data_IF_998541850680
#
_entry.id   IF_998541850680
#
_cell.length_a   1.000
_cell.length_b   1.000
_cell.length_c   1.000
_cell.angle_alpha   90.00
_cell.angle_beta   90.00
_cell.angle_gamma   90.00
#
_symmetry.space_group_name_H-M   'P 1'
#
loop_
_entity.id
_entity.type
_entity.pdbx_description
1 polymer ?
#
# COMPACT_ATOMS: atom_id res chain seq x y z
N UNK A 1 31.08 -17.25 -4.82
CA UNK A 1 31.82 -17.50 -3.63
C UNK A 1 31.52 -16.18 -2.84
N UNK A 2 31.11 -15.96 -1.24
CA UNK A 2 31.01 -15.08 -0.78
C UNK A 2 32.11 -14.40 -0.64
N UNK A 3 32.22 -12.89 -0.27
CA UNK A 3 32.86 -12.39 0.36
C UNK A 3 33.35 -11.97 1.65
N UNK A 4 31.71 -11.54 2.18
CA UNK A 4 31.77 -11.23 3.41
C UNK A 4 30.23 -11.84 4.07
N UNK A 5 30.70 -12.47 5.14
CA UNK A 5 29.40 -13.37 5.72
C UNK A 5 28.81 -12.35 7.04
N UNK A 6 27.40 -12.03 6.96
CA UNK A 6 26.87 -11.37 7.74
C UNK A 6 26.12 -12.68 9.17
N UNK A 7 27.66 -12.45 10.20
CA UNK A 7 27.06 -13.04 10.98
C UNK A 7 26.71 -11.80 12.41
N UNK A 8 25.87 -12.09 13.07
CA UNK A 8 25.23 -11.05 13.85
C UNK A 8 25.73 -10.99 15.31
N UNK A 9 25.57 -12.60 15.21
CA UNK A 9 25.52 -13.53 17.01
C UNK A 9 26.93 -13.27 17.72
N UNK A 10 27.57 -14.26 16.97
CA UNK A 10 29.16 -14.54 17.54
C UNK A 10 30.11 -14.46 16.40
N UNK A 11 31.61 -14.86 16.89
CA UNK A 11 32.67 -15.00 16.16
C UNK A 11 33.04 -16.21 15.42
N UNK A 12 31.69 -17.04 15.68
CA UNK A 12 32.19 -18.20 15.04
C UNK A 12 33.10 -18.30 13.62
N UNK A 13 33.00 -17.65 12.72
CA UNK A 13 32.99 -17.75 11.57
C UNK A 13 34.32 -17.30 11.33
N UNK A 14 34.65 -16.72 12.07
CA UNK A 14 36.30 -15.97 12.02
C UNK A 14 37.17 -17.31 12.45
N UNK A 15 36.87 -17.89 13.22
CA UNK A 15 37.48 -19.19 13.74
C UNK A 15 37.49 -20.02 13.16
N UNK A 16 36.42 -20.46 12.30
CA UNK A 16 36.09 -22.29 11.82
C UNK A 16 36.85 -21.59 10.04
N UNK A 17 36.83 -20.07 9.33
CA UNK A 17 37.54 -20.11 8.64
C UNK A 17 38.80 -20.10 8.66
N UNK A 18 39.44 -19.48 9.74
CA UNK A 18 40.91 -19.69 10.50
C UNK A 18 41.64 -21.39 10.16
N UNK A 19 40.39 -22.16 10.75
CA UNK A 19 40.88 -23.42 10.90
C UNK A 19 40.22 -23.97 9.42
N UNK A 20 39.74 -23.59 8.64
CA UNK A 20 39.73 -24.53 7.39
C UNK A 20 40.99 -23.78 6.30
N UNK A 21 41.22 -22.75 6.67
CA UNK A 21 42.56 -22.03 5.74
C UNK A 21 43.89 -22.99 6.01
N UNK A 22 44.06 -23.26 7.66
CA UNK A 22 44.98 -23.91 8.31
C UNK A 22 45.14 -25.58 8.28
N UNK A 23 43.91 -26.19 8.07
CA UNK A 23 43.80 -27.21 6.97
C UNK A 23 44.04 -27.28 5.71
N UNK A 24 44.11 -26.43 4.81
CA UNK A 24 44.60 -26.75 3.68
C UNK A 24 43.21 -26.53 2.31
N UNK A 25 41.78 -26.28 3.57
CA UNK A 25 40.58 -26.39 2.44
C UNK A 25 40.05 -25.39 1.88
N UNK A 26 40.85 -24.04 2.20
CA UNK A 26 40.83 -23.14 1.97
C UNK A 26 41.67 -22.73 1.21
N UNK A 27 42.45 -21.86 0.23
CA UNK A 27 43.84 -21.33 -0.11
C UNK A 27 43.50 -19.79 0.81
N UNK A 28 44.93 -19.49 0.86
CA UNK A 28 44.47 -17.88 1.27
C UNK A 28 44.53 -16.94 0.38
N UNK A 29 44.96 -17.54 -0.84
CA UNK A 29 44.61 -16.46 -1.70
C UNK A 29 43.25 -16.03 -2.19
N UNK A 30 42.49 -17.09 -1.74
CA UNK A 30 40.55 -17.15 -1.53
C UNK A 30 40.69 -15.74 -0.35
N UNK A 31 40.61 -16.05 0.41
CA UNK A 31 41.05 -14.86 1.75
C UNK A 31 41.66 -13.62 0.78
N UNK A 32 42.35 -13.79 0.38
CA UNK A 32 42.98 -12.37 0.10
C UNK A 32 42.14 -12.02 -1.43
N UNK A 33 41.36 -11.98 -1.88
CA UNK A 33 40.24 -12.02 -2.91
C UNK A 33 39.51 -11.56 -2.64
N UNK A 34 38.89 -11.48 -1.66
CA UNK A 34 37.63 -11.27 -0.63
C UNK A 34 37.68 -10.23 0.33
N UNK A 35 39.03 -9.95 0.71
CA UNK A 35 39.04 -8.62 1.19
C UNK A 35 39.69 -7.72 0.59
N UNK A 36 40.03 -8.10 -0.48
CA UNK A 36 40.47 -6.86 -1.93
C UNK A 36 39.04 -6.06 -2.21
N UNK A 37 38.37 -6.99 -2.44
CA UNK A 37 37.04 -6.94 -2.60
C UNK A 37 36.31 -5.90 -2.06
N UNK A 38 36.49 -6.21 -0.93
CA UNK A 38 35.96 -5.67 0.51
C UNK A 38 36.36 -3.97 0.52
N UNK A 39 37.78 -4.11 0.57
CA UNK A 39 38.30 -2.84 0.60
C UNK A 39 38.18 -1.96 -0.56
N UNK A 40 38.42 -2.32 -1.81
CA UNK A 40 38.02 -1.63 -3.16
C UNK A 40 37.19 -0.71 -3.23
N UNK A 41 35.44 -1.60 -2.30
CA UNK A 41 34.53 -0.57 -2.31
C UNK A 41 34.61 0.00 -1.22
N UNK A 42 35.62 -0.02 -0.33
CA UNK A 42 35.75 1.13 0.65
C UNK A 42 36.71 2.36 0.25
N UNK A 43 37.41 2.14 -0.34
CA UNK A 43 38.31 3.60 -1.16
C UNK A 43 37.48 3.77 -2.63
N UNK A 44 36.50 2.90 -3.20
CA UNK A 44 35.64 3.49 -3.66
C UNK A 44 34.82 4.66 -3.39
N UNK A 45 34.29 4.36 -2.24
CA UNK A 45 33.10 5.46 -1.34
C UNK A 45 34.17 6.31 -0.88
N UNK A 46 35.25 6.27 -0.71
CA UNK A 46 36.06 7.38 0.32
C UNK A 46 36.16 7.37 1.50
N UNK A 47 35.70 5.83 1.90
CA UNK A 47 35.89 6.06 3.68
C UNK A 47 36.81 5.74 4.35
N UNK A 48 38.02 5.94 3.76
CA UNK A 48 39.40 6.26 4.32
C UNK A 48 39.47 7.68 4.61
N UNK A 49 39.24 8.95 3.51
CA UNK A 49 39.33 10.20 3.79
C UNK A 49 37.95 10.61 4.43
N UNK A 50 36.77 10.01 4.70
CA UNK A 50 35.58 10.87 4.94
C UNK A 50 35.13 9.24 5.56
N UNK A 51 35.97 8.89 6.65
CA UNK A 51 34.72 8.02 7.28
C UNK A 51 33.72 7.92 8.33
N UNK A 52 33.48 9.32 9.08
CA UNK A 52 32.18 9.64 9.45
C UNK A 52 31.24 10.99 8.71
N UNK A 53 29.81 10.67 8.08
CA UNK A 53 29.04 11.51 8.00
C UNK A 53 28.72 11.99 9.55
N UNK A 54 28.91 13.41 9.52
CA UNK A 54 28.05 14.59 10.45
C UNK A 54 26.99 15.21 9.65
N UNK A 55 25.56 14.69 10.75
CA UNK A 55 24.45 15.74 10.63
C UNK A 55 24.46 17.20 10.20
N UNK A 56 25.44 17.98 10.61
CA UNK A 56 25.87 19.52 10.29
C UNK A 56 26.12 19.79 8.68
N UNK A 57 26.64 18.46 7.77
CA UNK A 57 26.48 18.29 6.95
C UNK A 57 25.68 18.04 5.81
N UNK A 58 24.55 17.85 6.56
CA UNK A 58 23.02 17.94 6.04
C UNK A 58 22.50 18.13 6.47
N UNK A 59 22.06 19.95 6.15
CA UNK A 59 20.89 20.73 7.15
C UNK A 59 19.70 20.53 6.93
N UNK A 60 19.22 19.57 5.73
CA UNK A 60 17.87 19.51 5.62
C UNK A 60 17.62 18.19 5.94
N UNK A 61 18.37 16.84 6.67
CA UNK A 61 17.98 15.74 7.21
C UNK A 61 17.48 16.21 8.52
N UNK A 62 15.95 15.57 8.63
CA UNK A 62 14.67 15.93 9.21
C UNK A 62 14.32 17.35 9.88
N UNK A 63 14.41 18.54 8.28
CA UNK A 63 14.34 19.92 8.66
C UNK A 63 12.76 19.45 8.27
N UNK A 64 11.97 20.78 8.87
CA UNK A 64 10.71 21.07 8.53
C UNK A 64 10.07 21.04 6.89
N UNK A 65 10.74 20.90 6.08
CA UNK A 65 10.97 20.95 4.72
C UNK A 65 10.64 18.90 4.35
N UNK A 66 11.54 18.36 5.01
CA UNK A 66 11.81 16.88 5.04
C UNK A 66 10.44 16.29 5.25
N UNK A 67 9.75 16.79 7.03
CA UNK A 67 8.79 16.79 7.20
C UNK A 67 7.44 16.88 6.77
N UNK A 68 7.42 18.11 5.83
CA UNK A 68 5.87 18.46 5.06
C UNK A 68 6.53 17.06 4.18
N UNK A 69 7.09 16.74 3.22
CA UNK A 69 6.89 16.01 2.03
C UNK A 69 6.65 14.90 3.08
N UNK A 70 7.36 14.54 3.91
CA UNK A 70 6.55 13.03 4.37
C UNK A 70 5.40 12.99 5.02
N UNK A 71 4.60 14.30 5.53
CA UNK A 71 3.25 13.88 5.47
C UNK A 71 2.69 13.85 4.32
N UNK A 72 2.58 14.97 3.25
CA UNK A 72 2.03 14.50 1.77
C UNK A 72 2.48 13.52 1.07
N UNK A 73 3.50 12.94 1.59
CA UNK A 73 3.77 11.13 1.13
C UNK A 73 2.38 10.49 1.69
N UNK A 74 2.37 10.71 3.04
CA UNK A 74 1.72 9.55 3.37
C UNK A 74 -0.26 10.15 2.65
N UNK A 75 -0.28 11.21 2.57
CA UNK A 75 -1.46 12.09 2.32
C UNK A 75 -2.12 11.44 1.24
N UNK A 76 -0.97 11.09 0.27
CA UNK A 76 -1.24 10.43 -1.16
C UNK A 76 -0.98 9.40 -1.01
N UNK A 77 -0.62 8.58 -0.28
CA UNK A 77 -0.62 7.00 0.22
C UNK A 77 -1.94 6.21 0.57
N UNK A 78 -2.68 6.85 1.07
CA UNK A 78 -4.07 6.41 1.86
C UNK A 78 -5.13 6.44 1.11
N UNK A 79 -5.60 5.12 0.98
CA UNK A 79 -6.98 4.77 0.00
C UNK A 79 -8.38 4.78 0.38
N UNK A 80 -9.09 5.59 0.29
CA UNK A 80 -10.02 5.77 0.43
C UNK A 80 -11.16 4.32 -0.01
N UNK A 81 -11.53 3.82 0.49
CA UNK A 81 -12.33 2.23 -0.32
C UNK A 81 -13.66 2.25 -0.21
N UNK A 82 -14.62 3.04 0.82
CA UNK A 82 -15.56 2.98 0.73
C UNK A 82 -16.12 4.30 1.53
N UNK A 83 -16.48 4.94 1.21
CA UNK A 83 -17.85 6.08 1.77
C UNK A 83 -19.33 6.14 1.53
N UNK A 84 -20.05 5.29 2.27
CA UNK A 84 -21.57 5.31 2.23
C UNK A 84 -22.05 6.13 2.81
N UNK A 85 -22.86 6.98 1.38
CA UNK A 85 -23.89 8.18 1.89
C UNK A 85 -22.78 9.47 2.42
N UNK A 86 -21.86 9.81 1.81
CA UNK A 86 -20.73 10.40 2.08
C UNK A 86 -20.60 11.10 3.12
N UNK A 87 -20.29 10.09 4.71
CA UNK A 87 -20.33 9.87 5.78
C UNK A 87 -18.32 10.92 5.91
N UNK A 88 -17.91 10.36 5.12
CA UNK A 88 -16.71 11.19 5.00
C UNK A 88 -16.47 12.59 4.17
N UNK A 89 -16.13 13.90 4.15
CA UNK A 89 -15.31 14.05 5.18
C UNK A 89 -16.23 14.36 7.10
N UNK A 90 -15.52 14.12 7.87
CA UNK A 90 -16.71 14.21 8.99
C UNK A 90 -16.57 15.29 9.72
N UNK A 91 -17.76 15.58 9.90
CA UNK A 91 -18.39 17.30 10.37
C UNK A 91 -17.81 17.38 11.91
N UNK A 92 -17.30 19.06 11.92
CA UNK A 92 -17.10 19.42 13.12
C UNK A 92 -17.93 19.25 14.14
N UNK A 93 -17.42 19.18 15.88
CA UNK A 93 -18.21 19.36 16.41
C UNK A 93 -18.80 17.78 17.26
N UNK A 94 -18.80 16.62 16.09
CA UNK A 94 -19.26 15.47 16.76
C UNK A 94 -18.34 15.11 18.09
N UNK A 95 -19.24 13.79 18.58
CA UNK A 95 -18.43 12.82 19.77
C UNK A 95 -17.58 11.79 18.80
N UNK A 96 -16.67 11.41 19.00
CA UNK A 96 -16.34 10.06 18.04
C UNK A 96 -15.35 9.27 19.29
N UNK A 97 -15.34 7.92 18.73
CA UNK A 97 -14.89 7.57 19.59
C UNK A 97 -13.94 6.77 18.54
N UNK A 98 -12.14 6.66 19.46
CA UNK A 98 -11.54 6.04 18.60
C UNK A 98 -10.63 4.70 18.87
N UNK A 99 -10.93 3.65 18.46
CA UNK A 99 -10.97 2.24 19.19
C UNK A 99 -9.72 1.06 18.10
N UNK A 100 -9.47 0.23 18.89
CA UNK A 100 -8.68 -0.86 17.81
C UNK A 100 -7.07 -0.67 18.26
N UNK A 101 -6.49 -1.79 18.48
CA UNK A 101 -5.02 -1.89 18.72
C UNK A 101 -4.38 -1.21 17.78
N UNK A 102 -4.10 -0.84 16.92
CA UNK A 102 -3.81 0.54 15.74
C UNK A 102 -4.12 1.67 16.32
N UNK A 103 -5.19 2.48 17.16
CA UNK A 103 -5.37 3.33 17.48
C UNK A 103 -4.65 4.20 17.92
N UNK A 104 -3.84 3.70 18.73
CA UNK A 104 -3.04 4.87 19.75
C UNK A 104 -1.09 4.20 19.77
N UNK A 105 -0.87 3.76 18.82
CA UNK A 105 0.51 3.37 18.58
C UNK A 105 1.07 3.65 17.10
N UNK A 106 2.48 4.44 17.31
CA UNK A 106 3.80 4.53 16.60
C UNK A 106 3.94 3.78 15.82
N UNK A 107 4.18 2.24 16.30
CA UNK A 107 4.96 1.43 16.26
C UNK A 107 4.23 0.20 14.98
N UNK A 108 2.53 0.61 15.10
CA UNK A 108 1.93 0.11 13.81
C UNK A 108 1.70 1.26 12.62
N UNK A 109 1.63 1.98 12.64
CA UNK A 109 2.49 2.97 11.72
C UNK A 109 3.10 2.92 11.20
N UNK A 110 4.48 2.50 11.73
CA UNK A 110 5.88 2.55 11.09
C UNK A 110 6.46 1.24 10.22
N UNK A 111 5.34 -0.10 11.14
CA UNK A 111 5.88 -0.94 10.52
C UNK A 111 7.66 -1.94 10.94
N UNK A 112 7.98 -2.87 10.75
CA UNK A 112 9.71 -3.30 11.02
C UNK A 112 10.32 -2.26 10.27
N UNK A 113 11.76 -2.77 10.73
CA UNK A 113 12.78 -1.50 10.13
C UNK A 113 12.80 -0.63 10.76
N UNK A 114 11.87 -0.03 11.59
CA UNK A 114 11.85 1.93 11.65
C UNK A 114 12.22 1.54 12.96
N UNK A 115 13.36 2.21 13.56
CA UNK A 115 14.21 2.38 14.62
C UNK A 115 14.61 1.34 16.01
N UNK A 116 14.00 0.12 15.03
CA UNK A 116 14.36 -1.57 15.83
C UNK A 116 14.27 -2.14 14.23
N UNK A 117 14.95 -3.54 14.53
CA UNK A 117 14.71 -4.67 13.61
C UNK A 117 13.14 -5.12 13.17
N UNK A 118 12.36 -4.94 14.41
CA UNK A 118 10.53 -5.66 14.39
C UNK A 118 10.13 -4.38 14.53
N UNK A 119 10.59 -3.19 14.70
CA UNK A 119 10.12 -1.87 15.25
C UNK A 119 9.33 -2.00 16.45
N UNK A 120 9.93 -2.84 17.27
CA UNK A 120 9.57 -2.95 18.97
C UNK A 120 9.75 -1.65 19.66
N UNK A 121 11.33 -0.85 19.12
CA UNK A 121 11.23 0.31 19.93
C UNK A 121 10.34 1.54 19.25
N UNK A 122 9.79 1.52 18.27
CA UNK A 122 9.11 3.07 17.58
C UNK A 122 8.05 3.95 18.70
N UNK A 123 7.59 3.20 19.24
CA UNK A 123 6.75 3.96 20.51
C UNK A 123 7.49 4.76 21.64
N UNK A 124 9.11 4.33 21.71
CA UNK A 124 10.22 5.20 22.42
C UNK A 124 10.83 6.20 21.77
N UNK A 125 10.82 6.06 20.57
CA UNK A 125 11.80 7.07 19.41
C UNK A 125 11.27 7.89 18.70
N UNK A 126 9.70 7.57 18.79
CA UNK A 126 8.14 8.35 18.07
C UNK A 126 7.78 9.37 18.70
N UNK A 127 7.93 9.05 20.18
CA UNK A 127 7.10 10.10 20.85
C UNK A 127 6.85 11.44 20.66
N UNK A 128 6.96 12.16 19.48
CA UNK A 128 7.35 13.27 19.24
C UNK A 128 6.51 13.66 17.77
N UNK A 129 5.82 12.14 17.36
CA UNK A 129 5.05 12.47 16.34
C UNK A 129 3.50 11.72 16.88
N UNK A 130 2.43 12.10 16.10
CA UNK A 130 1.07 11.92 16.28
C UNK A 130 0.76 10.75 16.16
N UNK A 131 0.18 9.39 17.50
CA UNK A 131 -0.81 8.19 16.80
C UNK A 131 -1.73 8.91 16.14
N UNK A 132 -2.77 7.72 15.92
CA UNK A 132 -4.06 8.15 15.06
C UNK A 132 -4.89 9.05 15.98
N UNK A 133 -4.95 8.32 16.77
CA UNK A 133 -5.78 8.80 18.03
C UNK A 133 -5.20 10.37 18.56
N UNK A 134 -3.86 10.39 18.71
CA UNK A 134 -3.37 11.84 19.02
C UNK A 134 -3.74 13.00 17.84
N UNK A 135 -3.86 12.42 16.82
CA UNK A 135 -3.69 13.58 15.94
C UNK A 135 -5.45 13.87 15.48
N UNK A 136 -6.46 12.82 15.61
CA UNK A 136 -7.72 13.17 15.73
C UNK A 136 -7.98 13.86 16.68
N UNK A 137 -7.03 14.09 18.04
CA UNK A 137 -7.61 14.56 18.90
C UNK A 137 -7.13 16.32 18.62
N UNK A 138 -6.18 16.14 17.91
CA UNK A 138 -5.84 17.64 17.71
C UNK A 138 -6.54 18.19 16.54
N UNK A 139 -7.11 17.65 15.53
CA UNK A 139 -7.87 17.94 14.45
C UNK A 139 -9.34 18.49 14.89
N UNK A 140 -10.47 17.41 15.91
CA UNK A 140 -11.81 17.38 16.03
C UNK A 140 -11.91 18.41 17.54
N UNK A 141 -10.09 18.43 18.61
CA UNK A 141 -10.89 18.30 19.43
C UNK A 141 -10.65 17.48 21.01
N UNK A 142 -9.92 17.43 21.73
CA UNK A 142 -9.80 16.47 22.44
C UNK A 142 -10.83 16.26 23.80
N UNK A 143 -11.45 17.47 23.79
CA UNK A 143 -13.11 17.27 24.49
C UNK A 143 -13.69 16.35 23.98
N UNK A 144 -14.22 16.12 22.18
CA UNK A 144 -14.69 15.57 21.19
C UNK A 144 -14.12 13.96 20.96
N UNK A 145 -13.09 13.82 21.27
CA UNK A 145 -12.36 12.65 21.38
C UNK A 145 -11.80 11.51 22.24
N UNK A 146 -12.70 10.13 22.37
CA UNK A 146 -12.48 9.46 23.32
C UNK A 146 -11.87 8.15 22.79
N UNK A 147 -10.51 7.87 23.52
CA UNK A 147 -10.06 6.48 23.46
C UNK A 147 -11.05 5.06 24.45
N UNK A 148 -10.88 4.24 23.68
CA UNK A 148 -11.20 2.94 24.15
C UNK A 148 -10.77 1.62 23.63
N UNK A 149 -9.36 1.04 23.64
CA UNK A 149 -8.82 0.18 22.70
C UNK A 149 -10.07 -0.93 22.38
N UNK A 150 -10.18 -1.42 23.28
CA UNK A 150 -10.62 -2.88 23.73
C UNK A 150 -10.08 -3.82 23.38
N UNK A 151 -8.97 -3.81 22.56
CA UNK A 151 -8.02 -5.12 21.95
C UNK A 151 -6.94 -4.43 21.80
N UNK A 152 -5.77 -4.92 22.23
CA UNK A 152 -4.24 -4.12 22.34
C UNK A 152 -3.42 -5.49 22.01
N UNK A 153 -2.48 -4.98 21.71
CA UNK A 153 -1.15 -5.78 21.57
C UNK A 153 -0.25 -6.13 22.52
N UNK A 154 0.53 -7.38 22.81
CA UNK A 154 1.31 -7.32 23.63
C UNK A 154 2.77 -6.60 23.67
N UNK A 155 2.82 -5.76 24.54
CA UNK A 155 4.27 -4.72 24.26
C UNK A 155 5.80 -6.03 24.04
N UNK A 156 5.99 -6.84 24.30
CA UNK A 156 6.92 -7.96 24.78
C UNK A 156 6.78 -9.24 23.88
N UNK A 157 5.56 -9.31 23.19
CA UNK A 157 5.14 -10.91 22.62
C UNK A 157 5.23 -10.33 21.08
N UNK A 158 4.88 -11.97 20.37
CA UNK A 158 5.12 -11.86 18.79
C UNK A 158 4.01 -10.70 18.20
N UNK A 159 4.50 -10.28 16.89
CA UNK A 159 3.70 -9.13 16.03
C UNK A 159 2.40 -9.13 16.66
N UNK A 160 1.46 -10.50 16.65
CA UNK A 160 0.45 -11.27 16.82
C UNK A 160 -0.89 -11.16 17.82
N UNK A 161 0.56 -11.12 18.93
CA UNK A 161 -0.18 -11.43 20.46
C UNK A 161 -0.56 -10.45 20.52
N UNK A 162 -1.32 -10.73 20.89
CA UNK A 162 -2.60 -9.97 21.90
C UNK A 162 -3.08 -9.78 23.34
N UNK A 163 -3.55 -9.00 23.85
CA UNK A 163 -4.20 -9.08 25.46
C UNK A 163 -5.21 -9.59 25.65
N UNK A 164 -5.66 -9.59 26.97
CA UNK A 164 -7.15 -10.42 27.11
C UNK A 164 -7.98 -8.67 26.21
N UNK A 165 -8.79 -9.46 26.14
CA UNK A 165 -9.73 -8.12 24.88
C UNK A 165 -11.01 -7.75 25.88
N UNK A 166 -10.79 -6.18 26.22
CA UNK A 166 -12.05 -5.40 26.98
C UNK A 166 -13.52 -5.14 25.88
N UNK A 167 -13.34 -5.85 25.06
CA UNK A 167 -14.24 -5.71 23.92
C UNK A 167 -15.68 -4.62 24.57
N UNK A 168 -16.17 -5.17 25.95
CA UNK A 168 -17.59 -4.31 26.54
C UNK A 168 -17.34 -3.05 26.91
N UNK A 169 -16.18 -2.49 27.45
CA UNK A 169 -15.57 -1.29 27.49
C UNK A 169 -15.53 -0.71 26.56
N UNK A 170 -15.19 -0.53 25.00
CA UNK A 170 -15.21 -0.09 23.85
C UNK A 170 -16.82 -0.06 23.48
N UNK A 171 -17.23 -1.21 23.53
CA UNK A 171 -18.55 -1.03 23.03
C UNK A 171 -19.90 -0.27 24.45
N UNK A 172 -19.57 -0.01 25.66
CA UNK A 172 -20.09 0.68 26.55
C UNK A 172 -19.44 2.35 26.01
N UNK A 173 -17.98 2.38 25.93
CA UNK A 173 -17.71 3.91 25.37
C UNK A 173 -18.59 4.31 24.00
N UNK A 174 -18.68 3.21 23.44
CA UNK A 174 -19.52 3.80 21.75
C UNK A 174 -20.62 4.08 21.87
N UNK A 175 -21.48 3.75 23.20
CA UNK A 175 -23.14 4.02 22.97
C UNK A 175 -22.85 5.47 23.62
N UNK A 176 -22.26 6.53 23.84
CA UNK A 176 -22.21 7.51 23.97
C UNK A 176 -21.36 8.63 23.49
N UNK A 177 -21.32 8.47 21.78
CA UNK A 177 -20.25 8.83 20.90
C UNK A 177 -21.34 9.12 19.21
N UNK A 178 -20.86 9.81 18.62
CA UNK A 178 -21.81 9.77 17.11
C UNK A 178 -21.29 8.91 16.45
N UNK A 179 -20.04 8.65 16.36
CA UNK A 179 -19.50 8.08 15.73
C UNK A 179 -17.80 7.07 15.91
N UNK A 180 -17.93 5.96 15.31
CA UNK A 180 -17.10 5.24 15.63
C UNK A 180 -15.87 5.00 14.66
N UNK A 181 -14.17 5.32 14.98
CA UNK A 181 -13.43 5.10 14.28
C UNK A 181 -12.07 3.66 14.64
N UNK A 182 -12.85 2.67 13.76
CA UNK A 182 -12.15 1.21 14.44
C UNK A 182 -10.89 1.00 13.49
N UNK A 183 -9.30 1.45 14.37
CA UNK A 183 -8.36 1.06 13.76
C UNK A 183 -8.29 -0.17 13.84
N UNK A 184 -7.72 -1.02 12.95
CA UNK A 184 -7.67 -2.58 13.02
C UNK A 184 -6.39 -3.15 12.08
N UNK A 185 -5.52 -4.05 12.17
CA UNK A 185 -4.70 -4.25 11.47
C UNK A 185 -3.85 -5.09 11.96
N UNK A 186 -2.95 -4.67 11.59
CA UNK A 186 -1.56 -5.54 12.02
C UNK A 186 -0.56 -4.55 12.84
N UNK A 187 0.62 -5.45 13.96
CA UNK A 187 1.55 -4.96 14.59
C UNK A 187 2.67 -4.78 13.85
N UNK A 188 3.49 -4.22 14.16
CA UNK A 188 5.05 -4.17 13.37
C UNK A 188 5.37 -5.34 12.70
N UNK A 189 6.27 -6.07 11.78
CA UNK A 189 7.07 -7.01 12.13
C UNK A 189 7.81 -6.94 10.85
N UNK A 190 9.21 -8.12 10.64
CA UNK A 190 9.85 -8.17 9.54
C UNK A 190 10.46 -9.28 9.44
N UNK A 191 10.61 -10.09 8.17
CA UNK A 191 11.14 -11.12 7.54
C UNK A 191 10.44 -12.26 8.31
N UNK A 192 10.88 -13.30 8.89
CA UNK A 192 10.40 -14.43 9.50
C UNK A 192 9.58 -14.68 10.78
N UNK A 193 9.85 -14.00 11.37
CA UNK A 193 9.10 -13.22 12.82
C UNK A 193 7.16 -13.06 12.08
N UNK A 194 7.66 -11.91 11.12
CA UNK A 194 6.12 -11.59 10.54
C UNK A 194 5.93 -12.91 9.72
N UNK A 195 6.28 -14.11 9.38
CA UNK A 195 5.30 -15.21 8.45
C UNK A 195 3.97 -15.72 8.97
N UNK A 196 3.07 -16.07 8.38
CA UNK A 196 1.72 -16.38 8.73
C UNK A 196 1.19 -17.55 7.72
N UNK A 197 0.03 -18.31 8.21
CA UNK A 197 -0.05 -19.32 7.58
C UNK A 197 -2.20 -18.96 7.19
N UNK A 198 -2.51 -18.01 7.78
CA UNK A 198 -3.70 -17.17 7.66
C UNK A 198 -3.94 -15.37 7.36
N UNK A 199 -4.62 -15.08 6.01
CA UNK A 199 -4.87 -13.98 5.79
C UNK A 199 -5.80 -13.46 6.78
N UNK A 200 -6.74 -14.28 7.66
CA UNK A 200 -7.84 -13.50 8.42
C UNK A 200 -6.93 -12.65 9.23
N UNK A 201 -7.76 -11.73 9.71
CA UNK A 201 -7.56 -10.34 10.73
C UNK A 201 -7.50 -11.50 11.68
N UNK A 202 -7.22 -11.01 13.02
CA UNK A 202 -7.56 -10.68 14.78
C UNK A 202 -9.14 -11.60 15.12
N UNK A 203 -8.78 -12.56 16.01
CA UNK A 203 -10.38 -13.10 16.22
C UNK A 203 -10.91 -11.75 17.40
N UNK A 204 -10.08 -11.20 17.71
CA UNK A 204 -10.20 -10.48 19.06
C UNK A 204 -10.71 -8.95 17.99
N UNK A 205 -9.67 -8.54 16.67
CA UNK A 205 -10.15 -7.30 16.25
C UNK A 205 -11.19 -7.12 15.70
N UNK A 206 -11.58 -8.94 14.70
CA UNK A 206 -12.85 -9.20 14.20
C UNK A 206 -14.33 -8.97 15.49
N UNK A 207 -13.87 -9.69 16.50
CA UNK A 207 -14.99 -9.39 17.67
C UNK A 207 -15.36 -7.91 17.76
N UNK A 208 -14.44 -7.38 18.03
CA UNK A 208 -14.44 -5.90 18.25
C UNK A 208 -15.68 -5.19 17.34
N UNK A 209 -14.83 -5.32 15.96
CA UNK A 209 -15.89 -4.28 15.18
C UNK A 209 -17.52 -4.85 14.88
N UNK A 210 -17.80 -6.60 14.94
CA UNK A 210 -18.92 -6.75 15.28
C UNK A 210 -19.50 -6.52 16.03
N UNK A 211 -19.24 -5.89 17.14
CA UNK A 211 -19.60 -6.03 18.63
C UNK A 211 -19.97 -4.42 18.99
N UNK A 212 -19.00 -3.40 18.04
CA UNK A 212 -19.35 -1.91 18.21
C UNK A 212 -20.29 -1.73 17.34
N UNK A 213 -21.09 -2.76 16.20
CA UNK A 213 -21.90 -2.78 14.96
C UNK A 213 -23.39 -3.10 15.43
N UNK A 214 -23.22 -3.97 16.51
CA UNK A 214 -24.62 -3.77 17.63
C UNK A 214 -25.06 -2.40 18.51
N UNK A 215 -23.76 -1.60 18.14
CA UNK A 215 -24.73 -0.26 18.64
C UNK A 215 -25.34 0.52 17.62
N UNK A 216 -25.56 0.25 16.33
CA UNK A 216 -26.05 0.93 15.17
C UNK A 216 -25.52 2.40 15.25
N UNK A 217 -24.59 2.38 15.64
CA UNK A 217 -23.30 3.75 15.41
C UNK A 217 -22.68 3.81 14.09
N UNK A 218 -22.83 4.42 13.45
CA UNK A 218 -21.53 4.51 12.44
C UNK A 218 -20.35 4.21 12.52
N UNK A 219 -19.67 3.31 11.50
CA UNK A 219 -18.30 2.90 11.88
C UNK A 219 -17.59 3.56 10.59
N UNK A 220 -16.17 3.96 10.86
CA UNK A 220 -15.21 4.25 10.20
C UNK A 220 -14.28 3.11 10.36
N UNK A 221 -14.08 2.50 9.63
CA UNK A 221 -12.69 1.47 9.49
C UNK A 221 -11.43 1.92 8.86
N UNK A 222 -10.41 1.61 9.84
CA UNK A 222 -9.11 2.16 9.50
C UNK A 222 -8.69 0.58 9.42
N UNK A 223 -8.04 0.49 8.43
CA UNK A 223 -6.94 -0.91 8.03
C UNK A 223 -5.58 0.00 7.95
N UNK A 224 -4.65 -0.43 8.92
CA UNK A 224 -3.33 -0.20 9.45
C UNK A 224 -2.61 -1.42 8.91
N UNK A 225 -1.99 -1.85 7.82
CA UNK A 225 -1.67 -3.20 7.56
C UNK A 225 -0.71 -3.22 6.50
N UNK A 226 0.44 -4.01 6.66
CA UNK A 226 1.80 -4.00 5.43
C UNK A 226 1.49 -5.17 4.59
N UNK A 227 0.52 -5.96 4.70
CA UNK A 227 -0.32 -7.05 3.67
C UNK A 227 -1.72 -7.50 4.04
N UNK A 228 -2.79 -7.22 3.10
CA UNK A 228 -4.36 -7.47 3.05
C UNK A 228 -4.45 -8.10 3.78
N UNK A 229 -5.37 -7.97 4.66
CA UNK A 229 -5.99 -9.49 6.05
C UNK A 229 -7.20 -9.49 5.51
N UNK A 230 -7.87 -10.44 5.76
CA UNK A 230 -9.37 -10.74 5.23
C UNK A 230 -10.53 -10.31 6.14
N UNK A 231 -11.14 -9.58 5.65
CA UNK A 231 -12.21 -8.72 5.70
C UNK A 231 -13.76 -8.42 5.66
N UNK A 232 -13.93 -9.74 4.59
CA UNK A 232 -14.86 -9.51 3.99
C UNK A 232 -16.14 -9.54 4.74
N UNK A 233 -16.15 -10.04 6.18
CA UNK A 233 -17.57 -9.83 7.09
C UNK A 233 -17.89 -8.70 7.96
N UNK A 234 -16.39 -8.17 8.03
CA UNK A 234 -16.32 -6.34 8.24
C UNK A 234 -16.77 -5.48 7.62
N UNK A 235 -16.10 -5.53 6.22
CA UNK A 235 -16.73 -4.37 5.32
C UNK A 235 -17.88 -4.16 4.93
N UNK A 236 -18.76 -4.86 5.27
CA UNK A 236 -20.05 -4.65 4.98
C UNK A 236 -20.84 -3.94 6.22
N UNK A 237 -20.43 -4.16 7.83
CA UNK A 237 -20.41 -3.02 9.14
C UNK A 237 -20.18 -1.70 8.73
N UNK A 238 -19.33 -1.76 8.36
CA UNK A 238 -18.50 -0.55 8.03
C UNK A 238 -19.39 0.84 7.17
N UNK A 239 -19.04 2.07 7.65
CA UNK A 239 -19.94 3.21 6.51
C UNK A 239 -18.35 3.93 5.87
N UNK A 240 -17.38 3.31 5.97
CA UNK A 240 -16.71 3.87 5.24
C UNK A 240 -15.14 3.31 5.90
N UNK A 241 -14.23 3.08 5.14
CA UNK A 241 -12.78 2.01 5.18
C UNK A 241 -12.09 2.93 3.88
N UNK A 242 -10.86 3.49 4.79
CA UNK A 242 -9.82 4.02 4.61
C UNK A 242 -9.02 2.41 4.98
N UNK A 243 -7.76 2.52 3.72
CA UNK A 243 -6.32 1.56 4.07
C UNK A 243 -5.16 2.19 3.90
N UNK A 244 -4.61 2.64 5.20
CA UNK A 244 -3.48 3.75 5.23
C UNK A 244 -2.57 2.69 5.15
N UNK A 245 -2.37 1.47 5.12
CA UNK A 245 -1.31 0.59 5.14
C UNK A 245 -0.36 0.88 6.15
N UNK A 246 1.08 1.20 5.76
CA UNK A 246 2.42 1.85 6.73
C UNK A 246 2.98 2.95 6.36
N UNK A 247 1.39 4.37 7.18
CA UNK A 247 2.07 5.45 6.38
C UNK A 247 3.60 6.23 7.04
N UNK A 248 4.38 5.50 8.27
CA UNK A 248 4.72 6.15 9.03
C UNK A 248 4.69 7.28 9.84
N UNK A 249 5.51 7.52 10.31
CA UNK A 249 5.41 9.03 11.32
C UNK A 249 4.61 10.01 11.00
N UNK A 250 4.42 10.88 10.19
CA UNK A 250 2.90 10.92 9.80
C UNK A 250 1.41 10.65 9.33
N UNK A 251 1.38 9.44 9.54
CA UNK A 251 0.51 8.53 9.07
C UNK A 251 -1.08 9.03 9.70
N UNK A 252 -0.57 9.31 10.99
CA UNK A 252 -1.93 9.82 12.03
C UNK A 252 -2.04 11.07 11.62
N UNK A 253 -1.23 12.05 11.24
CA UNK A 253 -1.88 13.50 10.63
C UNK A 253 -2.49 13.75 9.34
N UNK A 254 -1.99 12.70 8.97
CA UNK A 254 -1.94 12.60 7.50
C UNK A 254 -3.95 11.56 7.47
N UNK A 255 -4.29 10.97 8.22
CA UNK A 255 -5.19 10.11 7.86
C UNK A 255 -6.68 11.70 8.77
N UNK A 256 -5.64 12.23 9.59
CA UNK A 256 -6.69 13.37 10.68
C UNK A 256 -7.09 14.35 9.40
N UNK A 257 -6.22 14.73 8.51
CA UNK A 257 -6.34 15.75 7.54
C UNK A 257 -7.38 14.82 6.52
N UNK A 258 -7.28 14.21 6.23
CA UNK A 258 -8.51 13.27 5.24
C UNK A 258 -9.78 13.14 6.03
N UNK A 259 -9.66 12.65 7.09
CA UNK A 259 -11.14 12.85 7.81
C UNK A 259 -11.57 13.86 7.80
N UNK A 260 -10.88 15.23 8.16
CA UNK A 260 -11.74 16.56 8.27
C UNK A 260 -11.57 16.95 6.98
N UNK A 261 -11.83 16.12 5.68
CA UNK A 261 -11.52 17.00 4.62
C UNK A 261 -10.38 18.14 3.97
N UNK A 262 -9.29 18.54 5.26
CA UNK A 262 -8.58 19.50 4.47
C UNK A 262 -7.58 18.77 3.41
N UNK A 263 -8.05 17.47 3.44
CA UNK A 263 -7.07 16.75 2.03
C UNK A 263 -8.13 15.92 1.34
N UNK A 264 -8.21 16.07 0.13
CA UNK A 264 -9.00 14.84 -0.58
C UNK A 264 -8.51 14.03 -1.39
N UNK A 265 -8.76 12.21 -0.73
CA UNK A 265 -7.82 11.15 -0.65
C UNK A 265 -7.72 11.17 -1.91
N UNK A 266 -6.47 10.66 -2.64
CA UNK A 266 -6.12 10.64 -3.85
C UNK A 266 -5.32 9.21 -4.26
N UNK A 267 -5.33 8.76 -3.82
CA UNK A 267 -4.18 7.10 -3.69
C UNK A 267 -5.46 6.34 -3.99
N UNK A 268 -4.56 4.90 -5.16
CA UNK A 268 -5.38 3.89 -5.66
C UNK A 268 -4.59 2.54 -4.78
N UNK A 269 -5.25 1.85 -5.04
CA UNK A 269 -4.91 0.33 -4.30
C UNK A 269 -3.88 0.05 -5.38
N UNK A 270 -2.33 -0.69 -5.31
CA UNK A 270 -1.49 -0.46 -5.63
C UNK A 270 -1.11 -2.76 -6.03
N UNK A 271 -2.60 -3.17 -5.32
CA UNK A 271 -2.56 -4.44 -5.58
C UNK A 271 -4.22 -4.85 -5.80
N UNK A 272 -4.02 -5.86 -6.23
CA UNK A 272 -5.65 -6.70 -5.67
C UNK A 272 -6.10 -7.00 -4.31
N UNK A 273 -6.90 -6.26 -3.41
CA UNK A 273 -6.97 -6.75 -2.15
C UNK A 273 -8.03 -8.49 -2.45
N UNK A 274 -7.31 -9.67 -1.46
CA UNK A 274 -8.48 -10.37 -1.90
C UNK A 274 -9.57 -10.46 -1.10
N UNK A 275 -10.71 -10.84 -1.11
CA UNK A 275 -12.04 -11.13 -0.45
C UNK A 275 -11.93 -12.43 0.02
N UNK A 276 -11.75 -13.83 -0.29
CA UNK A 276 -11.10 -14.86 0.67
C UNK A 276 -9.66 -15.12 0.56
N UNK A 277 -9.31 -16.39 0.99
CA UNK A 277 -7.87 -16.76 1.42
C UNK A 277 -7.27 -17.57 -0.09
N UNK A 278 -8.20 -18.05 -0.81
CA UNK A 278 -8.47 -18.75 -2.01
C UNK A 278 -8.33 -18.25 -2.80
N UNK A 279 -8.88 -16.94 -3.02
CA UNK A 279 -8.56 -15.37 -4.27
C UNK A 279 -7.29 -14.89 -4.21
N UNK A 280 -6.32 -15.52 -4.66
CA UNK A 280 -5.00 -14.90 -4.96
C UNK A 280 -5.35 -14.34 -6.44
N UNK A 281 -6.15 -13.79 -6.97
CA UNK A 281 -5.84 -13.50 -8.46
C UNK A 281 -5.07 -11.33 -8.51
N UNK A 282 -4.84 -11.62 -9.56
CA UNK A 282 -3.57 -9.99 -9.62
C UNK A 282 -4.48 -9.31 -10.85
N UNK A 283 -4.49 -8.19 -10.73
CA UNK A 283 -5.16 -7.52 -12.10
C UNK A 283 -4.89 -7.98 -13.44
N UNK A 284 -3.49 -8.36 -13.63
CA UNK A 284 -3.11 -9.19 -15.14
C UNK A 284 -2.92 -10.80 -15.33
N UNK A 285 -4.11 -10.87 -14.57
CA UNK A 285 -4.37 -12.57 -14.59
C UNK A 285 -4.59 -12.74 -16.04
N UNK A 286 -4.14 -14.61 -16.52
CA UNK A 286 -4.62 -14.68 -17.65
C UNK A 286 -6.43 -15.05 -17.75
N UNK A 287 -6.97 -14.78 -19.14
CA UNK A 287 -8.44 -15.01 -18.98
C UNK A 287 -8.78 -16.49 -19.36
N UNK A 288 -7.25 -17.57 -19.08
CA UNK A 288 -8.05 -18.66 -19.03
C UNK A 288 -8.22 -19.00 -17.57
N UNK A 289 -7.39 -18.64 -16.83
CA UNK A 289 -7.41 -18.51 -15.22
C UNK A 289 -9.07 -17.67 -14.23
N UNK A 290 -9.81 -17.07 -14.91
CA UNK A 290 -10.92 -16.67 -14.75
C UNK A 290 -12.27 -16.78 -15.43
N UNK A 291 -13.33 -17.47 -15.06
CA UNK A 291 -14.48 -17.72 -15.94
C UNK A 291 -15.10 -17.91 -15.78
N UNK A 292 -15.82 -16.90 -16.92
CA UNK A 292 -17.51 -16.75 -16.81
C UNK A 292 -18.40 -17.58 -16.22
N UNK A 293 -19.88 -16.87 -15.70
CA UNK A 293 -20.60 -17.61 -14.92
C UNK A 293 -20.82 -18.57 -16.93
N UNK A 294 -21.23 -19.69 -16.04
CA UNK A 294 -21.74 -21.04 -16.59
C UNK A 294 -23.49 -21.04 -16.39
N UNK A 295 -24.53 -20.81 -17.58
CA UNK A 295 -25.56 -20.91 -16.97
C UNK A 295 -26.31 -21.98 -17.77
N UNK A 296 -27.13 -23.26 -17.29
CA UNK A 296 -27.69 -24.12 -17.99
C UNK A 296 -27.95 -25.41 -16.93
N UNK A 297 -27.26 -26.33 -17.33
CA UNK A 297 -26.80 -27.53 -16.43
C UNK A 297 -26.04 -27.89 -15.37
N UNK A 298 -25.27 -26.66 -15.73
CA UNK A 298 -24.41 -26.71 -14.84
C UNK A 298 -24.20 -25.44 -14.62
N UNK A 299 -25.12 -24.66 -13.86
CA UNK A 299 -25.15 -23.08 -13.87
C UNK A 299 -23.83 -23.16 -12.09
N UNK A 300 -22.71 -22.60 -12.47
CA UNK A 300 -22.22 -22.04 -11.47
C UNK A 300 -21.35 -20.56 -12.08
N UNK A 301 -20.97 -19.86 -11.03
CA UNK A 301 -19.76 -18.74 -11.01
C UNK A 301 -18.32 -19.30 -10.79
N UNK A 302 -17.59 -19.10 -11.76
CA UNK A 302 -16.25 -19.32 -11.61
C UNK A 302 -15.42 -17.64 -11.44
N UNK A 303 -15.98 -16.61 -11.58
CA UNK A 303 -15.46 -15.52 -11.17
C UNK A 303 -15.12 -15.26 -9.39
N UNK A 304 -13.74 -15.25 -9.96
CA UNK A 304 -12.83 -15.27 -8.56
C UNK A 304 -13.69 -13.48 -8.16
N UNK A 305 -13.84 -13.41 -6.19
CA UNK A 305 -14.42 -12.53 -6.20
C UNK A 305 -13.11 -12.00 -5.48
N UNK A 306 -12.93 -10.67 -5.50
CA UNK A 306 -12.22 -9.75 -4.66
C UNK A 306 -12.75 -8.56 -4.27
N UNK A 307 -12.13 -7.96 -3.23
CA UNK A 307 -12.55 -7.51 -2.19
C UNK A 307 -12.26 -5.86 -2.66
N UNK A 308 -11.43 -5.45 -3.13
CA UNK A 308 -11.16 -4.51 -4.26
C UNK A 308 -9.76 -4.82 -5.05
N UNK A 309 -10.33 -3.69 -6.20
CA UNK A 309 -9.24 -4.48 -7.26
C UNK A 309 -7.85 -3.37 -7.70
N UNK A 310 -7.44 -4.03 -8.15
CA UNK A 310 -5.63 -2.90 -8.55
C UNK A 310 -6.49 -1.77 -9.17
N UNK A 311 -5.84 -0.52 -8.79
CA UNK A 311 -5.80 0.68 -9.20
C UNK A 311 -7.83 1.27 -8.94
N UNK A 312 -8.23 0.81 -7.75
CA UNK A 312 -9.10 1.13 -6.86
C UNK A 312 -8.94 2.09 -5.68
N UNK A 313 -9.75 3.51 -5.94
CA UNK A 313 -9.79 4.13 -4.73
C UNK A 313 -10.34 5.06 -4.96
N UNK A 314 -11.39 6.05 -3.64
CA UNK A 314 -12.16 7.14 -4.28
C UNK A 314 -11.76 8.52 -4.07
N UNK A 315 -12.19 8.84 -4.23
CA UNK A 315 -12.32 10.66 -3.69
C UNK A 315 -13.77 11.09 -3.58
N UNK A 316 -13.40 12.83 -2.69
CA UNK A 316 -14.50 13.35 -2.17
C UNK A 316 -15.13 13.90 -3.47
N UNK A 317 -14.60 14.09 -4.77
CA UNK A 317 -15.38 14.63 -5.58
C UNK A 317 -15.34 13.10 -7.06
N UNK A 318 -15.71 13.58 -7.93
CA UNK A 318 -15.80 12.81 -9.28
C UNK A 318 -15.31 13.39 -10.59
N UNK A 319 -14.44 12.16 -10.89
CA UNK A 319 -13.85 12.59 -12.46
C UNK A 319 -14.75 11.91 -13.76
N UNK A 320 -14.81 12.26 -14.86
CA UNK A 320 -15.21 11.82 -15.67
C UNK A 320 -14.09 11.97 -17.25
N UNK A 321 -14.02 10.65 -17.67
CA UNK A 321 -12.88 10.68 -18.93
C UNK A 321 -13.34 10.63 -20.03
N UNK A 322 -12.94 11.45 -21.12
CA UNK A 322 -13.61 11.61 -22.50
C UNK A 322 -12.36 11.50 -23.22
N UNK A 323 -12.80 11.65 -24.40
CA UNK A 323 -12.07 12.15 -25.91
C UNK A 323 -10.80 11.50 -25.87
N UNK A 324 -10.49 10.01 -25.50
CA UNK A 324 -9.22 9.17 -25.71
C UNK A 324 -9.03 9.01 -26.94
N UNK A 325 -7.79 9.57 -27.66
CA UNK A 325 -7.31 9.18 -29.20
C UNK A 325 -5.73 8.90 -28.93
N UNK A 326 -5.51 8.40 -30.16
CA UNK A 326 -4.16 7.95 -30.32
C UNK A 326 -3.45 8.77 -31.35
N UNK A 327 -2.31 9.15 -30.99
CA UNK A 327 -1.24 9.43 -32.62
C UNK A 327 -1.31 8.68 -33.71
N UNK A 328 -1.19 7.33 -33.25
CA UNK A 328 -1.02 6.23 -34.76
C UNK A 328 -2.16 5.19 -33.97
N UNK A 329 -2.95 4.82 -35.05
CA UNK A 329 -3.52 3.51 -35.24
C UNK A 329 -3.32 2.45 -35.46
N UNK A 330 -1.92 2.39 -36.14
CA UNK A 330 -0.67 1.22 -36.11
C UNK A 330 0.46 1.62 -36.28
N UNK A 331 1.27 0.91 -36.07
CA UNK A 331 3.07 1.04 -35.33
C UNK A 331 3.46 0.02 -35.60
N UNK A 332 5.21 0.09 -35.68
CA UNK A 332 6.04 -0.82 -35.68
C UNK A 332 7.31 -0.63 -34.81
N UNK A 333 8.21 -2.08 -34.85
CA UNK A 333 9.46 -1.65 -33.95
C UNK A 333 9.72 -0.46 -33.45
N UNK A 334 9.90 -0.15 -32.57
CA UNK A 334 10.64 1.44 -32.18
C UNK A 334 10.10 2.44 -32.04
N UNK A 335 8.40 2.22 -32.05
CA UNK A 335 8.04 3.54 -32.33
C UNK A 335 7.69 3.69 -30.87
N UNK A 336 7.50 5.05 -31.04
CA UNK A 336 6.68 5.72 -29.56
C UNK A 336 5.45 5.92 -30.05
N UNK A 337 4.70 5.85 -28.71
CA UNK A 337 3.43 5.49 -29.13
C UNK A 337 2.78 6.73 -28.46
N UNK A 338 1.43 7.57 -28.51
CA UNK A 338 1.30 9.07 -27.66
C UNK A 338 -0.29 8.96 -27.04
N UNK A 339 -0.92 8.47 -26.15
CA UNK A 339 -2.29 9.00 -26.01
C UNK A 339 -2.75 10.01 -25.24
N UNK A 340 -3.84 10.21 -25.55
CA UNK A 340 -4.40 11.86 -24.86
C UNK A 340 -5.65 11.33 -24.09
N UNK A 341 -6.47 12.03 -23.01
CA UNK A 341 -7.50 11.74 -23.23
C UNK A 341 -8.03 12.46 -22.29
N UNK A 342 -8.86 13.20 -22.07
CA UNK A 342 -9.47 14.28 -21.00
C UNK A 342 -10.09 13.86 -20.14
N UNK A 343 -9.65 14.86 -18.95
CA UNK A 343 -10.12 14.03 -17.38
C UNK A 343 -10.83 15.73 -17.25
N UNK A 344 -11.92 15.75 -16.20
CA UNK A 344 -12.74 16.19 -15.86
C UNK A 344 -13.39 16.71 -14.75
N UNK A 345 -13.31 17.36 -13.59
CA UNK A 345 -13.75 17.10 -12.37
C UNK A 345 -15.03 17.13 -12.11
N UNK A 346 -16.15 16.61 -12.19
CA UNK A 346 -17.23 16.94 -12.14
C UNK A 346 -18.00 16.87 -10.90
N UNK A 347 -17.19 17.28 -9.65
CA UNK A 347 -17.67 17.02 -8.37
C UNK A 347 -17.43 18.22 -7.86
N UNK A 348 -17.73 18.58 -6.54
CA UNK A 348 -17.49 19.78 -5.80
C UNK A 348 -15.91 20.12 -4.93
N UNK A 349 -15.33 19.70 -4.51
CA UNK A 349 -14.12 19.84 -4.04
C UNK A 349 -12.79 19.98 -5.48
N UNK A 350 -11.88 20.42 -5.38
CA UNK A 350 -10.60 19.86 -5.72
C UNK A 350 -10.04 18.85 -5.39
N UNK A 351 -9.50 18.44 -6.42
CA UNK A 351 -9.20 16.43 -6.28
C UNK A 351 -8.23 16.19 -7.13
N UNK A 352 -7.50 15.47 -7.21
CA UNK A 352 -6.25 14.63 -7.77
C UNK A 352 -6.88 13.08 -8.66
N UNK A 353 -6.60 12.92 -9.64
CA UNK A 353 -6.67 11.76 -10.01
C UNK A 353 -5.64 11.18 -10.89
N UNK A 354 -5.94 9.59 -10.85
CA UNK A 354 -4.52 8.44 -11.02
C UNK A 354 -5.05 8.20 -12.68
N UNK A 355 -4.53 9.06 -13.46
CA UNK A 355 -5.26 8.49 -14.55
C UNK A 355 -4.29 7.41 -15.15
N UNK A 356 -4.54 6.44 -15.03
CA UNK A 356 -4.06 5.22 -15.75
C UNK A 356 -4.32 4.37 -16.97
N UNK A 357 -3.25 4.23 -18.59
CA UNK A 357 -3.31 3.56 -19.62
C UNK A 357 -3.07 1.58 -19.35
N UNK A 358 -3.77 1.46 -19.54
CA UNK A 358 -3.99 -0.54 -19.63
C UNK A 358 -3.90 -1.00 -21.10
N UNK A 359 -2.74 -1.76 -21.38
CA UNK A 359 -2.78 -2.34 -22.78
C UNK A 359 -3.84 -4.25 -22.28
N UNK A 360 -4.27 -4.36 -23.60
CA UNK A 360 -4.41 -5.89 -23.40
C UNK A 360 -4.17 -6.39 -24.73
N UNK A 361 -3.65 -7.43 -25.35
CA UNK A 361 -2.93 -8.13 -26.24
C UNK A 361 -3.91 -9.01 -26.37
N UNK A 362 -4.69 -8.88 -27.83
CA UNK A 362 -6.00 -9.85 -28.49
C UNK A 362 -5.61 -11.06 -28.91
N UNK A 363 -4.38 -11.27 -29.51
CA UNK A 363 -3.62 -12.40 -29.60
C UNK A 363 -2.87 -12.74 -29.49
N UNK A 364 -1.92 -13.28 -29.39
CA UNK A 364 -0.27 -13.69 -29.07
C UNK A 364 0.00 -15.55 -28.98
N UNK A 365 1.00 -15.80 -29.15
CA UNK A 365 1.48 -16.95 -29.18
C UNK A 365 1.30 -17.50 -27.74
N UNK A 366 1.28 -16.98 -26.81
CA UNK A 366 1.02 -17.50 -25.48
C UNK A 366 -0.24 -16.64 -25.10
N UNK A 367 -1.14 -17.09 -24.16
CA UNK A 367 -2.36 -16.34 -23.13
C UNK A 367 -1.76 -15.35 -23.11
N UNK A 368 -2.24 -13.93 -23.31
CA UNK A 368 -2.13 -13.07 -22.70
C UNK A 368 -2.96 -12.80 -21.92
N UNK A 369 -2.01 -11.58 -20.92
CA UNK A 369 -2.62 -11.36 -19.78
C UNK A 369 -3.79 -10.26 -19.94
N UNK A 370 -4.80 -10.56 -19.14
CA UNK A 370 -5.92 -9.59 -19.13
C UNK A 370 -5.97 -7.84 -19.37
N UNK A 371 -5.10 -7.69 -19.27
CA UNK A 371 -4.54 -6.14 -19.25
C UNK A 371 -3.61 -5.76 -18.32
N UNK A 372 -2.43 -4.94 -18.50
CA UNK A 372 -1.59 -4.45 -17.99
C UNK A 372 -1.30 -3.11 -17.74
N UNK A 373 -0.73 -2.36 -16.87
CA UNK A 373 -0.87 -0.73 -16.90
C UNK A 373 0.72 -0.77 -17.45
N UNK A 374 0.80 0.24 -18.02
CA UNK A 374 1.60 0.48 -19.26
C UNK A 374 2.19 1.82 -18.84
N UNK A 375 1.07 2.86 -18.38
CA UNK A 375 1.81 4.17 -17.94
C UNK A 375 0.44 4.82 -16.68
N UNK A 376 1.04 6.13 -16.19
CA UNK A 376 -0.06 6.38 -15.63
C UNK A 376 0.60 7.80 -15.12
N UNK A 377 -0.26 8.82 -14.81
CA UNK A 377 0.19 10.23 -14.57
C UNK A 377 -1.38 10.68 -13.31
N UNK A 378 -0.51 11.29 -12.40
CA UNK A 378 -1.55 12.16 -11.65
C UNK A 378 -1.50 13.35 -11.52
N UNK A 379 -2.95 13.68 -12.00
CA UNK A 379 -2.95 15.53 -11.93
C UNK A 379 -4.48 15.45 -11.03
N UNK A 380 -3.83 17.38 -11.02
CA UNK A 380 -5.39 18.07 -9.57
C UNK A 380 -5.92 19.10 -11.20
N UNK A 381 -7.08 18.71 -10.28
CA UNK A 381 -8.22 19.56 -11.13
C UNK A 381 -9.18 20.25 -10.08
N UNK A 382 -9.51 21.73 -10.20
CA UNK A 382 -10.47 22.06 -9.87
C UNK A 382 -12.01 21.83 -10.10
N UNK A 383 -13.06 21.91 -9.33
CA UNK A 383 -14.62 22.01 -10.06
C UNK A 383 -14.86 22.48 -11.20
N UNK A 384 -15.27 21.54 -12.18
CA UNK A 384 -15.50 21.91 -13.16
C UNK A 384 -14.42 22.41 -14.13
N UNK A 385 -13.15 21.95 -13.87
CA UNK A 385 -11.78 21.71 -14.97
C UNK A 385 -11.51 20.53 -15.22
N UNK A 386 -11.57 20.86 -16.84
CA UNK A 386 -10.62 19.63 -17.88
C UNK A 386 -9.20 19.88 -18.18
N UNK A 387 -8.88 18.78 -17.83
CA UNK A 387 -7.13 18.64 -18.49
C UNK A 387 -6.66 17.35 -19.40
N UNK A 388 -6.49 17.89 -20.59
CA UNK A 388 -6.22 16.54 -21.50
C UNK A 388 -4.55 16.22 -20.90
N UNK A 389 -4.72 15.02 -20.91
CA UNK A 389 -3.29 14.39 -19.80
C UNK A 389 -2.98 13.33 -21.18
N UNK A 390 -2.12 13.52 -21.18
CA UNK A 390 -1.10 12.46 -22.15
C UNK A 390 -0.06 11.93 -21.98
N UNK A 391 -0.06 9.92 -21.99
CA UNK A 391 1.02 9.46 -21.61
C UNK A 391 1.43 8.90 -22.91
N UNK A 392 2.49 8.58 -22.61
CA UNK A 392 3.37 8.02 -23.72
C UNK A 392 3.96 6.37 -23.07
N UNK A 393 4.23 5.75 -24.12
CA UNK A 393 4.57 4.43 -24.17
C UNK A 393 5.69 3.94 -25.52
N UNK A 394 6.85 2.91 -25.37
CA UNK A 394 7.14 2.52 -26.44
C UNK A 394 6.77 1.20 -27.11
N UNK A 395 6.77 1.23 -28.19
CA UNK A 395 6.40 0.01 -28.48
C UNK A 395 6.78 -1.48 -28.03
N UNK A 396 8.31 -1.45 -27.82
CA UNK A 396 8.51 -2.58 -26.72
C UNK A 396 8.31 -2.70 -25.52
N UNK A 397 7.26 -1.86 -24.84
CA UNK A 397 6.63 -2.01 -23.64
C UNK A 397 5.67 -2.79 -23.58
N UNK A 398 4.62 -3.10 -24.81
CA UNK A 398 3.99 -4.70 -25.49
C UNK A 398 4.52 -5.08 -25.48
N UNK A 399 5.69 -5.65 -25.31
CA UNK A 399 6.52 -7.02 -25.57
C UNK A 399 5.96 -7.68 -24.33
N UNK A 400 5.62 -9.48 -24.82
CA UNK A 400 6.07 -10.13 -23.42
C UNK A 400 7.01 -11.23 -23.81
N UNK A 401 7.38 -11.64 -22.58
CA UNK A 401 7.94 -13.24 -23.03
C UNK A 401 7.64 -14.17 -23.40
N UNK A 402 8.34 -15.23 -24.27
CA UNK A 402 8.10 -16.01 -25.05
C UNK A 402 8.14 -17.57 -24.45
N UNK A 403 8.07 -18.33 -24.97
CA UNK A 403 8.53 -20.11 -24.36
C UNK A 403 9.75 -20.50 -24.08
N UNK A 404 10.74 -19.66 -24.87
CA UNK A 404 12.51 -19.24 -25.20
C UNK A 404 12.76 -18.82 -24.10
N UNK A 405 12.16 -17.73 -23.44
CA UNK A 405 12.65 -17.10 -22.59
C UNK A 405 13.12 -15.36 -23.22
N UNK A 406 12.74 -15.36 -24.79
CA UNK A 406 12.95 -14.34 -25.62
C UNK A 406 11.83 -13.02 -25.42
N UNK A 407 12.46 -11.78 -24.77
CA UNK A 407 10.87 -10.44 -25.25
C UNK A 407 10.57 -10.65 -26.82
N UNK A 408 9.78 -11.21 -27.07
CA UNK A 408 8.66 -10.76 -28.11
C UNK A 408 7.20 -9.97 -28.22
N UNK A 409 7.24 -8.96 -30.04
CA UNK A 409 6.38 -8.64 -30.15
C UNK A 409 5.66 -9.21 -31.29
N UNK A 410 4.60 -9.59 -31.22
CA UNK A 410 4.05 -10.13 -32.42
C UNK A 410 3.03 -9.21 -32.81
N UNK A 411 2.70 -9.55 -34.34
CA UNK A 411 1.96 -8.51 -35.17
C UNK A 411 0.45 -9.11 -34.41
N UNK A 412 -0.68 -7.70 -34.89
CA UNK A 412 -1.65 -8.08 -34.23
C UNK A 412 -1.93 -6.49 -33.64
N UNK A 413 -3.69 -6.94 -32.87
CA UNK A 413 -4.45 -5.57 -32.40
C UNK A 413 -4.06 -5.58 -31.11
N UNK A 414 -4.40 -4.49 -30.04
CA UNK A 414 -3.87 -4.24 -28.88
C UNK A 414 -4.78 -3.27 -28.69
N UNK A 415 -5.64 -3.70 -27.56
CA UNK A 415 -7.13 -2.95 -27.07
C UNK A 415 -6.34 -2.00 -25.85
N UNK A 416 -6.27 -1.01 -26.21
CA UNK A 416 -5.83 0.05 -25.25
C UNK A 416 -7.46 0.73 -24.26
N UNK A 417 -6.62 1.13 -23.11
CA UNK A 417 -7.85 1.45 -22.40
C UNK A 417 -7.52 2.57 -20.98
N UNK A 418 -8.10 3.51 -21.00
CA UNK A 418 -7.80 4.77 -19.74
C UNK A 418 -9.11 5.10 -19.63
N UNK A 419 -9.67 4.82 -18.12
CA UNK A 419 -10.81 4.92 -17.36
C UNK A 419 -11.55 4.29 -17.62
N UNK A 420 -13.08 4.29 -18.43
CA UNK A 420 -14.17 3.62 -19.09
C UNK A 420 -13.64 3.82 -20.86
N UNK A 421 -12.47 4.60 -21.22
CA UNK A 421 -12.56 4.84 -22.59
C UNK A 421 -11.83 3.56 -23.08
N UNK A 422 -11.71 3.35 -24.25
CA UNK A 422 -11.25 2.55 -25.06
C UNK A 422 -10.66 2.29 -26.34
N UNK A 423 -9.56 1.97 -27.01
CA UNK A 423 -9.73 2.10 -28.64
C UNK A 423 -8.37 0.92 -28.89
N UNK A 424 -8.14 0.74 -30.23
CA UNK A 424 -7.25 -0.21 -30.84
C UNK A 424 -6.47 0.06 -31.49
N UNK A 425 -5.31 -0.56 -31.23
CA UNK A 425 -4.07 -0.10 -32.09
C UNK A 425 -3.33 -1.48 -32.71
N UNK A 426 -3.11 -1.18 -33.92
CA UNK A 426 -2.27 -2.45 -34.65
C UNK A 426 -0.86 -2.61 -34.94
N UNK A 427 -0.30 -3.60 -34.05
CA UNK A 427 1.44 -3.91 -34.15
C UNK A 427 1.41 -4.38 -36.11
N UNK A 428 2.30 -3.97 -36.78
CA UNK A 428 2.43 -4.60 -38.48
C UNK A 428 3.68 -4.93 -38.72
#
# INVERSE_FOLDING_TARGET
GIDMAMEPYDLNYCTLLKELVQEKKVPMSRIDDAVRRVLRLKFRLGLFDHPNTLLKDYPLFGSKEHALIALHAAEESEVLLKNKDNILPLPQGKKLLVTGPNANSMRCLNGGWSYSWQGHLTDRFADKYNTIYEAICNKFGADHVRLEQGVTYKPEGAYMEENEPEIEKAVAAARNVDIIIACIGENSYCETPGNLSELAISANQSKLVKALATTGKPIILILNEGRPRIINDLEPLADAVIDILLPGNYGGDALANILAGDVNPSAKMPYTYPRHEAALTTYDYRVSEEMDKMEGAYDYNAVVSVQWPFGYGLSYTTFEYSNFQTDKSSFTAGDDLHFSIDVTNTGKYAGKEVVMLFSSDLVASLTPENRRLRAFKKVELQPGETQTVTLSIKSSDLAFVNSDGQWVLEQGDFRMQCGNQVLTITYK
#
